data_IF_718306608076
#
_entry.id   IF_718306608076
#
_cell.length_a   1.000
_cell.length_b   1.000
_cell.length_c   1.000
_cell.angle_alpha   90.00
_cell.angle_beta   90.00
_cell.angle_gamma   90.00
#
_symmetry.space_group_name_H-M   'P 1'
#
loop_
_entity.id
_entity.type
_entity.pdbx_description
1 polymer ?
#
# COMPACT_ATOMS: atom_id res chain seq x y z
N UNK A 1 4.18 4.37 24.37
CA UNK A 1 3.79 2.56 23.73
C UNK A 1 4.47 2.18 23.70
N UNK A 2 5.91 1.82 23.59
CA UNK A 2 6.45 0.77 23.72
C UNK A 2 6.81 0.59 21.82
N UNK A 3 6.62 0.98 21.05
CA UNK A 3 6.43 0.95 19.39
C UNK A 3 7.90 1.08 18.93
N UNK A 4 8.60 0.48 18.38
CA UNK A 4 9.62 0.21 17.79
C UNK A 4 9.21 0.81 16.25
N UNK A 5 8.29 0.62 15.37
CA UNK A 5 8.19 0.90 13.79
C UNK A 5 6.36 1.43 13.68
N UNK A 6 5.63 1.69 13.08
CA UNK A 6 5.21 2.38 12.53
C UNK A 6 4.68 2.03 11.06
N UNK A 7 3.84 1.17 10.56
CA UNK A 7 3.07 1.36 9.13
C UNK A 7 2.73 3.11 8.97
N UNK A 8 3.18 3.69 8.09
CA UNK A 8 2.24 5.45 8.18
C UNK A 8 2.17 4.83 7.29
N UNK A 9 0.79 5.33 6.31
CA UNK A 9 0.43 5.56 5.22
C UNK A 9 0.44 6.75 4.59
N UNK A 10 0.25 7.31 3.18
CA UNK A 10 0.02 8.22 2.65
C UNK A 10 -0.94 9.50 2.99
N UNK A 11 -1.79 8.49 4.43
CA UNK A 11 -2.44 9.34 5.03
C UNK A 11 -4.24 10.03 3.75
N UNK A 12 -4.58 9.47 2.56
CA UNK A 12 -5.40 10.00 1.66
C UNK A 12 -6.12 8.74 0.74
N UNK A 13 -7.39 8.81 1.03
CA UNK A 13 -7.18 7.85 -0.35
C UNK A 13 -6.96 8.16 -1.59
N UNK A 14 -6.74 7.70 -2.38
CA UNK A 14 -6.05 8.21 -3.71
C UNK A 14 -5.04 7.24 -4.52
N UNK A 15 -5.25 6.73 -6.00
CA UNK A 15 -4.66 6.60 -7.16
C UNK A 15 -3.76 7.58 -7.81
N UNK A 16 -3.99 8.90 -7.09
CA UNK A 16 -3.16 9.74 -7.93
C UNK A 16 -1.69 10.01 -7.42
N UNK A 17 -1.01 9.88 -8.37
CA UNK A 17 0.49 9.60 -8.83
C UNK A 17 1.16 11.16 -7.75
N UNK A 18 0.69 11.92 -8.48
CA UNK A 18 1.00 13.44 -7.84
C UNK A 18 0.86 14.00 -6.24
N UNK A 19 -0.19 13.40 -5.70
CA UNK A 19 -1.19 13.67 -4.54
C UNK A 19 -0.18 12.45 -3.80
N UNK A 20 0.28 10.94 -4.31
CA UNK A 20 0.70 10.02 -3.47
C UNK A 20 2.47 10.40 -3.27
N UNK A 21 3.22 11.10 -4.43
CA UNK A 21 4.19 11.69 -4.37
C UNK A 21 4.45 12.37 -3.32
N UNK A 22 3.57 13.67 -3.07
CA UNK A 22 3.29 14.69 -2.14
C UNK A 22 3.60 14.29 -0.58
N UNK A 23 2.87 13.38 0.01
CA UNK A 23 2.53 12.86 0.93
C UNK A 23 3.76 12.23 0.97
N UNK A 24 4.25 10.78 0.57
CA UNK A 24 5.56 10.03 0.60
C UNK A 24 6.87 11.14 0.88
N UNK A 25 6.63 12.37 -0.12
CA UNK A 25 8.28 13.80 0.25
C UNK A 25 7.74 14.03 1.35
N UNK A 26 6.65 14.39 1.89
CA UNK A 26 6.56 15.11 3.06
C UNK A 26 6.83 13.91 4.60
N UNK A 27 6.41 12.88 4.69
CA UNK A 27 7.05 11.60 5.45
C UNK A 27 8.30 11.06 5.55
N UNK A 28 9.06 11.45 4.41
CA UNK A 28 10.59 11.65 3.90
C UNK A 28 11.25 12.72 4.30
N UNK A 29 10.70 13.79 4.64
CA UNK A 29 11.21 14.95 4.98
C UNK A 29 11.68 15.28 6.43
N UNK A 30 10.15 14.70 7.29
CA UNK A 30 10.29 14.52 8.38
C UNK A 30 11.17 13.45 9.26
N UNK A 31 11.62 12.66 8.87
CA UNK A 31 12.57 11.61 8.54
C UNK A 31 13.93 12.41 8.26
N UNK A 32 13.87 13.45 7.33
CA UNK A 32 15.27 13.76 7.15
C UNK A 32 15.60 14.96 8.64
N UNK A 33 14.44 16.03 8.75
CA UNK A 33 14.67 16.62 9.96
C UNK A 33 14.69 16.13 10.98
N UNK A 34 14.54 15.13 11.47
CA UNK A 34 14.48 14.45 12.88
C UNK A 34 15.01 12.99 12.65
N UNK A 35 16.58 12.76 12.38
CA UNK A 35 17.37 11.50 12.03
C UNK A 35 17.44 11.03 13.17
N UNK A 36 17.54 11.65 14.53
CA UNK A 36 18.03 11.12 15.73
C UNK A 36 16.86 10.44 16.32
N UNK A 37 15.40 10.98 16.09
CA UNK A 37 14.29 10.13 16.42
C UNK A 37 13.79 9.78 15.72
N UNK A 38 13.59 9.85 14.18
CA UNK A 38 12.86 8.88 13.60
C UNK A 38 13.24 8.31 12.18
N UNK A 39 13.43 7.73 11.59
CA UNK A 39 14.05 6.74 10.71
C UNK A 39 13.37 6.10 9.20
N UNK A 40 13.47 6.40 8.17
CA UNK A 40 12.41 6.08 7.01
C UNK A 40 13.34 4.24 7.23
N UNK A 41 12.11 2.96 7.22
CA UNK A 41 12.37 2.03 7.04
C UNK A 41 11.78 1.63 5.78
N UNK A 42 12.27 0.30 5.25
CA UNK A 42 11.81 0.04 3.84
C UNK A 42 12.01 -1.64 4.20
N UNK A 43 13.00 -2.25 4.58
CA UNK A 43 13.35 -3.64 4.83
C UNK A 43 13.40 -3.92 6.34
N UNK A 44 12.87 -4.75 6.63
CA UNK A 44 13.08 -5.41 7.94
C UNK A 44 14.38 -5.18 8.81
N UNK A 45 15.44 -4.83 8.26
CA UNK A 45 16.87 -4.38 8.63
C UNK A 45 16.99 -2.99 8.82
N UNK A 46 16.19 -2.40 8.42
CA UNK A 46 16.32 -1.15 8.61
C UNK A 46 15.44 -0.42 9.98
N UNK A 47 14.68 -1.65 10.58
CA UNK A 47 13.51 -1.33 11.80
C UNK A 47 14.61 -1.90 12.59
N UNK A 48 15.28 -3.22 12.28
CA UNK A 48 16.02 -3.81 13.70
C UNK A 48 17.15 -2.85 13.86
N UNK A 49 17.93 -2.12 12.90
CA UNK A 49 18.95 -0.97 12.79
C UNK A 49 18.40 0.34 13.74
N UNK A 50 17.33 0.75 13.61
CA UNK A 50 16.65 2.27 14.18
C UNK A 50 16.05 1.65 15.86
N UNK A 51 15.74 0.38 16.18
CA UNK A 51 15.46 -0.48 17.86
C UNK A 51 17.28 -0.29 18.19
N UNK A 52 18.08 -0.95 17.25
CA UNK A 52 19.47 -1.01 18.20
C UNK A 52 20.07 0.26 18.24
N UNK A 53 19.37 1.40 17.55
CA UNK A 53 20.23 2.62 17.74
C UNK A 53 19.49 3.64 18.68
N UNK A 54 18.09 3.04 19.50
CA UNK A 54 17.52 3.55 20.33
C UNK A 54 16.54 5.08 19.31
N UNK A 55 15.95 4.97 18.50
CA UNK A 55 15.27 5.46 17.82
C UNK A 55 13.91 4.90 17.03
N UNK A 56 13.31 5.08 16.55
CA UNK A 56 11.93 4.74 16.14
C UNK A 56 12.09 4.81 14.41
N UNK A 57 11.23 3.88 13.66
CA UNK A 57 10.87 3.88 12.48
C UNK A 57 9.92 4.32 11.83
N UNK A 58 9.59 4.91 10.46
CA UNK A 58 8.57 5.11 9.91
C UNK A 58 8.48 4.22 8.89
N UNK A 59 7.59 2.82 8.39
CA UNK A 59 7.73 2.31 7.29
C UNK A 59 6.37 2.78 6.55
N UNK A 60 6.39 3.42 5.42
CA UNK A 60 5.21 4.32 4.49
C UNK A 60 4.83 2.97 3.22
N UNK A 61 3.49 3.31 3.59
CA UNK A 61 2.72 2.60 2.94
C UNK A 61 1.38 3.85 1.53
N UNK A 62 0.96 3.20 0.84
CA UNK A 62 -0.07 4.29 -0.14
C UNK A 62 -1.69 3.41 0.38
N UNK A 63 -2.23 4.21 0.81
CA UNK A 63 -3.70 4.22 0.44
C UNK A 63 -4.37 3.88 -1.03
N UNK A 64 -3.63 3.37 -1.78
CA UNK A 64 -4.19 3.02 -3.00
C UNK A 64 -3.11 2.96 -4.16
N UNK A 65 -2.95 2.30 -5.34
CA UNK A 65 -1.60 1.76 -6.02
C UNK A 65 -2.04 2.99 -6.73
N UNK A 66 -0.59 3.84 -7.44
CA UNK A 66 -0.33 5.11 -8.28
C UNK A 66 -0.80 4.27 -9.63
N UNK A 67 -1.51 5.13 -9.85
CA UNK A 67 -2.06 4.57 -11.49
C UNK A 67 -2.40 6.39 -12.12
N UNK A 68 -1.65 6.35 -13.71
CA UNK A 68 -1.95 7.34 -14.03
C UNK A 68 -3.50 7.79 -14.65
N UNK A 69 -4.25 8.66 -14.99
CA UNK A 69 -5.41 9.25 -14.47
C UNK A 69 -5.55 9.06 -16.54
N UNK A 70 -4.57 9.01 -17.26
CA UNK A 70 -4.99 8.15 -18.57
C UNK A 70 -3.49 7.38 -18.80
N UNK A 71 -4.40 5.91 -18.93
CA UNK A 71 -3.67 5.02 -19.21
C UNK A 71 -3.16 4.52 -20.44
N UNK A 72 -1.54 4.99 -21.34
CA UNK A 72 -1.77 4.93 -22.65
C UNK A 72 -0.75 3.40 -22.53
N UNK A 73 -0.46 2.63 -21.95
CA UNK A 73 -0.18 0.91 -22.24
C UNK A 73 -0.52 0.90 -20.79
N UNK A 74 -0.87 -0.21 -20.29
CA UNK A 74 -0.85 -1.04 -19.21
C UNK A 74 0.75 -1.09 -18.35
N UNK A 75 1.68 -1.79 -19.15
CA UNK A 75 2.98 -1.81 -19.16
C UNK A 75 3.44 -0.34 -18.29
N UNK A 76 3.03 0.93 -18.69
CA UNK A 76 3.64 2.14 -18.88
C UNK A 76 2.80 2.46 -17.56
N UNK A 77 1.88 2.07 -17.15
CA UNK A 77 0.82 2.79 -15.74
C UNK A 77 1.40 1.39 -14.78
N UNK A 78 1.78 0.63 -14.65
CA UNK A 78 2.33 -0.43 -13.88
C UNK A 78 3.55 -0.28 -13.50
N UNK A 79 4.25 0.74 -14.60
CA UNK A 79 5.72 1.12 -14.10
C UNK A 79 5.83 1.58 -12.53
N UNK A 80 4.80 2.37 -12.81
CA UNK A 80 4.92 3.30 -11.24
C UNK A 80 4.69 2.82 -9.92
N UNK A 81 4.46 1.19 -9.97
CA UNK A 81 4.57 0.30 -9.15
C UNK A 81 5.97 -0.24 -8.71
N UNK A 82 6.82 0.11 -9.24
CA UNK A 82 8.41 0.10 -9.77
C UNK A 82 9.28 1.21 -9.42
N UNK A 83 8.67 2.72 -9.40
CA UNK A 83 8.96 3.84 -8.71
C UNK A 83 8.81 3.63 -7.78
N UNK A 84 7.46 3.80 -7.30
CA UNK A 84 6.84 3.60 -5.89
C UNK A 84 7.53 2.59 -4.99
N UNK A 85 8.23 1.07 -5.40
CA UNK A 85 9.34 0.52 -4.53
C UNK A 85 10.67 1.13 -4.37
N UNK A 86 11.03 1.93 -5.58
CA UNK A 86 12.44 2.91 -5.15
C UNK A 86 12.19 3.99 -4.11
N UNK A 87 11.22 4.83 -4.64
CA UNK A 87 10.60 4.95 -3.22
C UNK A 87 10.72 4.88 -1.63
N UNK A 88 10.65 3.50 -1.68
CA UNK A 88 10.89 2.92 -0.43
C UNK A 88 9.50 1.95 -0.30
N UNK A 89 8.38 2.66 -0.94
CA UNK A 89 6.79 1.90 -0.62
C UNK A 89 7.37 0.29 -0.76
N UNK A 90 6.52 -0.80 -0.06
CA UNK A 90 6.40 -1.95 0.11
C UNK A 90 5.29 -2.51 0.40
N UNK A 91 4.37 -1.90 0.76
CA UNK A 91 3.15 -2.00 0.71
C UNK A 91 2.14 -1.00 0.29
N UNK A 92 1.21 -1.71 -0.42
CA UNK A 92 -0.23 -0.50 -0.90
C UNK A 92 -1.99 -1.53 -0.66
N UNK A 93 -2.56 -0.13 -0.43
CA UNK A 93 -3.68 -0.70 -0.02
C UNK A 93 -4.52 -0.74 -1.68
N UNK A 94 -5.08 -1.66 -2.13
CA UNK A 94 -5.45 -2.17 -3.08
C UNK A 94 -7.01 -1.32 -4.01
N UNK A 95 -7.65 -0.66 -3.00
CA UNK A 95 -9.06 0.01 -2.45
C UNK A 95 -9.35 0.31 -1.83
N UNK A 96 -10.15 1.18 -1.50
CA UNK A 96 -10.33 1.73 0.06
C UNK A 96 -11.77 2.14 0.29
N UNK A 97 -12.57 3.58 0.23
CA UNK A 97 -13.53 3.04 0.32
C UNK A 97 -14.58 2.88 -0.73
N UNK A 98 -14.46 3.43 -1.86
CA UNK A 98 -15.33 3.17 -3.06
C UNK A 98 -14.50 2.47 -4.00
N UNK A 99 -15.38 1.85 -5.64
CA UNK A 99 -14.90 1.59 -6.66
C UNK A 99 -13.70 1.97 -6.54
N UNK A 100 -12.68 1.59 -7.17
CA UNK A 100 -11.84 2.01 -8.10
C UNK A 100 -11.36 1.26 -9.75
N UNK A 101 -10.77 1.51 -10.25
CA UNK A 101 -10.26 0.69 -11.67
C UNK A 101 -10.00 -1.02 -11.00
N UNK A 102 -9.13 -1.55 -10.21
CA UNK A 102 -9.07 -2.36 -9.63
C UNK A 102 -9.90 -3.51 -9.17
N UNK A 103 -10.89 -2.97 -8.26
CA UNK A 103 -12.05 -3.47 -7.77
C UNK A 103 -13.34 -2.71 -6.67
N UNK A 104 -13.71 -3.50 -5.88
CA UNK A 104 -14.56 -2.79 -5.05
C UNK A 104 -14.06 -2.51 -3.70
N UNK A 105 -14.09 -1.17 -3.04
CA UNK A 105 -14.06 -0.56 -2.17
C UNK A 105 -14.92 -0.79 -1.28
N UNK A 106 -14.84 -1.16 0.68
CA UNK A 106 -15.29 -1.62 1.30
C UNK A 106 -16.97 -0.79 1.49
N UNK A 107 -17.19 0.43 1.36
CA UNK A 107 -18.17 0.91 1.26
C UNK A 107 -19.00 0.58 -0.65
N UNK A 108 -18.65 -0.03 -1.29
CA UNK A 108 -19.01 0.01 -2.34
C UNK A 108 -20.57 -1.07 -2.02
N UNK A 109 -21.81 -0.78 -2.15
CA UNK A 109 -23.06 -1.76 -2.33
C UNK A 109 -22.38 -2.97 -3.39
N UNK A 110 -21.81 -2.73 -4.37
CA UNK A 110 -21.63 -3.77 -5.15
C UNK A 110 -20.51 -4.51 -4.70
N UNK A 111 -20.70 -5.96 -4.47
CA UNK A 111 -19.40 -7.00 -3.80
C UNK A 111 -18.95 -7.56 -5.45
N UNK A 112 -18.34 -6.41 -6.19
CA UNK A 112 -17.79 -7.45 -7.71
C UNK A 112 -16.95 -8.15 -7.80
N UNK A 113 -15.80 -7.84 -6.77
CA UNK A 113 -14.27 -8.25 -6.85
C UNK A 113 -13.56 -7.76 -7.70
N UNK A 114 -12.03 -8.25 -8.26
CA UNK A 114 -11.30 -7.93 -8.83
C UNK A 114 -11.86 -7.97 -10.27
N UNK A 115 -11.49 -6.70 -11.04
CA UNK A 115 -11.16 -6.56 -12.51
C UNK A 115 -10.23 -7.04 -13.01
N UNK A 116 -10.42 -7.29 -14.39
CA UNK A 116 -8.96 -8.00 -14.77
C UNK A 116 -7.55 -6.70 -15.04
N UNK A 117 -7.88 -5.51 -14.78
CA UNK A 117 -6.71 -4.46 -14.56
C UNK A 117 -6.33 -4.92 -13.11
N UNK A 118 -7.27 -5.40 -11.29
CA UNK A 118 -6.99 -5.82 -10.85
C UNK A 118 -6.04 -6.99 -10.56
N UNK A 119 -6.20 -7.81 -10.98
CA UNK A 119 -5.34 -9.39 -11.47
C UNK A 119 -4.24 -8.71 -12.14
N UNK A 120 -3.85 -8.21 -13.03
CA UNK A 120 -2.59 -7.43 -13.46
C UNK A 120 -1.68 -7.05 -12.61
N UNK A 121 -2.91 -5.65 -11.72
CA UNK A 121 -1.68 -5.24 -10.65
C UNK A 121 -1.17 -6.13 -9.88
N UNK A 122 -2.08 -7.04 -9.20
CA UNK A 122 -1.33 -7.93 -7.94
C UNK A 122 -0.12 -8.71 -9.12
N UNK A 123 -0.49 -9.14 -9.81
CA UNK A 123 0.86 -9.91 -10.33
C UNK A 123 1.88 -8.75 -10.46
N UNK A 124 1.86 -7.71 -10.85
CA UNK A 124 3.02 -6.99 -10.92
C UNK A 124 3.74 -6.23 -9.77
N UNK A 125 2.52 -6.52 -8.67
CA UNK A 125 3.31 -6.13 -6.98
C UNK A 125 3.52 -7.35 -6.77
N UNK A 126 2.92 -8.60 -7.33
CA UNK A 126 4.17 -9.96 -6.56
C UNK A 126 5.43 -10.02 -7.49
N UNK A 127 5.52 -9.33 -8.70
CA UNK A 127 6.87 -9.65 -9.59
C UNK A 127 7.73 -8.74 -8.96
N UNK A 128 7.48 -7.07 -8.84
CA UNK A 128 8.24 -6.10 -8.03
C UNK A 128 8.60 -6.23 -6.52
N UNK A 129 7.84 -7.13 -6.09
CA UNK A 129 7.87 -7.33 -4.34
C UNK A 129 7.09 -6.45 -3.46
N UNK A 130 6.04 -5.87 -3.95
CA UNK A 130 5.22 -4.90 -3.01
C UNK A 130 3.97 -6.08 -2.78
N UNK A 131 3.43 -6.03 -1.55
CA UNK A 131 3.07 -6.57 -0.74
C UNK A 131 1.49 -5.89 -0.82
N UNK A 132 -0.10 -6.89 -2.03
CA UNK A 132 -0.98 -6.06 -1.31
C UNK A 132 -1.77 -6.41 -0.04
N UNK A 133 -2.17 -4.99 -0.05
CA UNK A 133 -3.32 -4.72 1.31
C UNK A 133 -4.27 -4.88 1.09
N UNK A 134 -5.65 -5.63 1.49
CA UNK A 134 -6.84 -5.77 1.00
C UNK A 134 -7.22 -5.29 2.43
N UNK A 135 -7.49 -4.01 3.13
CA UNK A 135 -7.81 -3.16 4.18
C UNK A 135 -8.29 -2.38 2.90
N UNK A 136 -9.99 -1.91 3.89
CA UNK A 136 -10.48 -1.47 2.88
C UNK A 136 -11.45 -1.69 1.44
N UNK A 137 -10.96 -3.18 1.28
CA UNK A 137 -11.51 -4.25 0.20
C UNK A 137 -12.66 -4.73 0.33
N UNK A 138 -13.50 -4.55 -0.61
CA UNK A 138 -14.68 -5.91 0.00
C UNK A 138 -14.23 -7.48 0.07
N UNK A 139 -15.72 -8.04 0.58
CA UNK A 139 -14.85 -9.14 0.97
C UNK A 139 -14.70 -9.95 -0.44
N UNK A 140 -15.48 -10.30 -1.32
CA UNK A 140 -14.93 -10.85 -3.19
C UNK A 140 -13.82 -10.13 -3.35
N UNK A 141 -13.57 -8.77 -3.25
CA UNK A 141 -12.14 -8.15 -3.97
C UNK A 141 -11.17 -9.23 -2.39
N UNK A 142 -11.70 -9.11 -1.55
CA UNK A 142 -10.11 -9.51 -0.75
C UNK A 142 -10.38 -11.01 -0.77
N UNK A 143 -11.02 -11.76 -1.12
CA UNK A 143 -10.81 -13.03 -1.72
C UNK A 143 -10.17 -13.49 -2.76
N UNK A 144 -10.23 -13.03 -3.68
CA UNK A 144 -10.09 -13.34 -5.17
C UNK A 144 -8.67 -12.73 -5.08
N UNK A 145 -8.36 -11.62 -4.32
CA UNK A 145 -7.09 -10.85 -4.10
C UNK A 145 -5.66 -11.98 -3.64
N UNK A 146 -6.81 -12.41 -2.66
CA UNK A 146 -5.83 -13.44 -1.69
C UNK A 146 -5.37 -15.08 -2.79
N UNK A 147 -6.80 -15.42 -3.63
CA UNK A 147 -6.68 -16.13 -4.22
C UNK A 147 -5.82 -16.01 -5.70
N UNK A 148 -5.49 -15.11 -6.19
CA UNK A 148 -4.98 -14.96 -7.19
C UNK A 148 -3.31 -14.27 -7.28
N UNK A 149 -2.77 -14.14 -5.92
CA UNK A 149 -1.81 -13.78 -5.68
C UNK A 149 -0.33 -14.72 -5.32
N UNK A 150 0.65 -14.76 -5.45
CA UNK A 150 1.74 -15.58 -5.60
C UNK A 150 2.26 -15.31 -4.61
N UNK A 151 1.90 -14.14 -3.51
CA UNK A 151 2.59 -14.13 -2.24
C UNK A 151 1.83 -13.51 -1.66
N UNK A 152 2.67 -13.49 0.03
CA UNK A 152 1.40 -13.19 1.16
C UNK A 152 0.86 -12.07 0.76
N UNK A 153 -0.33 -11.91 1.46
CA UNK A 153 -1.48 -10.70 1.40
C UNK A 153 -1.74 -10.26 2.51
N UNK A 154 -1.99 -8.86 2.96
CA UNK A 154 -1.95 -8.59 4.61
C UNK A 154 -3.77 -7.62 4.71
N UNK A 155 -4.22 -7.88 5.52
CA UNK A 155 -5.43 -6.86 5.56
C UNK A 155 -4.61 -6.09 7.10
N UNK A 156 -4.19 -4.49 6.36
CA UNK A 156 -3.24 -4.02 7.84
C UNK A 156 -4.42 -3.52 8.62
N UNK A 157 -5.05 -3.17 8.95
CA UNK A 157 -6.28 -2.83 9.71
C UNK A 157 -8.04 -3.30 9.26
N UNK A 158 -8.59 -4.29 9.94
CA UNK A 158 -10.01 -4.50 9.85
C UNK A 158 -9.99 -5.01 10.96
N UNK A 159 -11.75 -5.23 11.32
CA UNK A 159 -12.63 -5.91 12.13
C UNK A 159 -13.26 -6.81 11.56
N UNK A 160 -13.65 -7.80 12.66
CA UNK A 160 -14.20 -8.82 12.23
C UNK A 160 -15.61 -8.92 12.54
N UNK A 161 -16.66 -8.10 11.95
CA UNK A 161 -17.73 -8.51 12.53
C UNK A 161 -18.24 -9.69 12.79
N UNK A 162 -18.45 -10.64 13.82
CA UNK A 162 -19.33 -11.81 14.11
C UNK A 162 -20.58 -12.40 12.78
N UNK A 163 -20.50 -13.21 12.04
CA UNK A 163 -21.20 -13.53 11.44
C UNK A 163 -23.05 -13.87 12.33
N UNK A 164 -23.84 -12.61 12.25
CA UNK A 164 -25.68 -12.66 12.81
C UNK A 164 -26.03 -13.58 12.28
#
# INVERSE_FOLDING_TARGET
AGVDCVFQNSGEESNDIERLIKRLARRTYLCDKMPDVITRAAFPADVTAAKKAGRHSIYITTNGVPLPSTIYSVESALYYLTVFFQLGVRMMHLTYNRRNLLGDGCAEPADGGLSDLGRTVIAEMNRVGIIPDVAHSRLRTSLEVAQCSKKPVVASHIFIAEPG
#
